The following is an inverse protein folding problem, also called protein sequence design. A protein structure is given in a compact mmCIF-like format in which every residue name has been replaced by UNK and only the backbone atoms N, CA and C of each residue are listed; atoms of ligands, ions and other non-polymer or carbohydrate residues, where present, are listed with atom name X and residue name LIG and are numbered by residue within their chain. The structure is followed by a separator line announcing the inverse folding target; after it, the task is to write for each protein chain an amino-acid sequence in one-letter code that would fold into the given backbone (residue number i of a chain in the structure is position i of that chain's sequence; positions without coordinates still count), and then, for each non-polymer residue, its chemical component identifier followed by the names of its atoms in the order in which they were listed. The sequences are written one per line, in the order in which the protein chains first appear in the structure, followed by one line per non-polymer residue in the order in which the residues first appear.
data_IF_544657032923
#
_entry.id   IF_544657032923
#
_cell.length_a   1.000
_cell.length_b   1.000
_cell.length_c   1.000
_cell.angle_alpha   90.00
_cell.angle_beta   90.00
_cell.angle_gamma   90.00
#
_symmetry.space_group_name_H-M   'P 1'
#
loop_
_entity.id
_entity.type
_entity.pdbx_description
1 polymer ?
#
# COMPACT_ATOMS: atom_id res chain seq x y z
N UNK A 1 74.66 15.16 -56.56
CA UNK A 1 74.45 16.13 -55.59
C UNK A 1 73.72 15.72 -54.15
N UNK A 2 74.53 16.34 -53.61
CA UNK A 2 75.48 15.71 -52.54
C UNK A 2 75.42 15.45 -51.11
N UNK A 3 76.44 14.57 -50.23
CA UNK A 3 76.67 14.95 -48.78
C UNK A 3 75.63 14.86 -47.95
N UNK A 4 75.87 13.99 -47.19
CA UNK A 4 76.92 13.78 -46.19
C UNK A 4 77.03 12.77 -44.78
N UNK A 5 77.69 11.89 -45.14
CA UNK A 5 78.30 11.19 -43.73
C UNK A 5 77.99 11.10 -42.36
N UNK A 6 77.76 10.13 -41.59
CA UNK A 6 78.24 9.93 -40.36
C UNK A 6 78.05 11.20 -38.99
N UNK A 7 77.75 10.48 -38.05
CA UNK A 7 78.33 10.26 -36.73
C UNK A 7 77.70 9.58 -35.53
N UNK A 8 77.90 8.56 -34.96
CA UNK A 8 77.97 8.44 -33.75
C UNK A 8 77.09 9.43 -32.28
N UNK A 9 76.39 8.38 -31.61
CA UNK A 9 76.51 9.16 -30.01
C UNK A 9 75.23 8.45 -29.70
N UNK A 10 75.27 7.43 -28.44
CA UNK A 10 74.38 7.65 -26.91
C UNK A 10 73.17 7.57 -26.72
N UNK A 11 73.07 7.00 -25.95
CA UNK A 11 72.33 6.89 -24.83
C UNK A 11 70.60 7.40 -24.73
N UNK A 12 69.79 6.97 -24.29
CA UNK A 12 68.83 7.18 -22.70
C UNK A 12 67.69 6.09 -22.42
N UNK A 13 67.74 5.76 -21.35
CA UNK A 13 66.31 4.93 -21.05
C UNK A 13 65.06 6.09 -20.92
N UNK A 14 64.28 4.93 -21.16
CA UNK A 14 62.79 5.49 -20.37
C UNK A 14 62.37 4.63 -20.43
N UNK A 15 61.27 4.11 -19.49
CA UNK A 15 60.55 2.81 -19.23
C UNK A 15 59.03 3.29 -19.88
N UNK A 16 58.60 3.12 -20.59
CA UNK A 16 57.03 3.11 -21.47
C UNK A 16 56.30 1.77 -20.68
N UNK A 17 55.28 1.79 -19.79
CA UNK A 17 54.53 0.10 -19.64
C UNK A 17 53.56 0.74 -21.11
N UNK A 18 53.31 -0.36 -21.73
CA UNK A 18 52.28 -0.52 -23.16
C UNK A 18 51.75 -1.59 -22.27
N UNK A 19 49.99 -1.27 -23.12
CA UNK A 19 49.24 -1.68 -22.86
C UNK A 19 48.91 -2.80 -24.38
N UNK A 20 48.40 -4.23 -24.19
CA UNK A 20 47.94 -5.07 -24.75
C UNK A 20 46.46 -4.78 -25.55
N UNK A 21 46.07 -4.20 -26.41
CA UNK A 21 44.62 -4.49 -27.14
C UNK A 21 45.13 -5.14 -28.22
N UNK A 22 44.51 -6.41 -28.63
CA UNK A 22 44.15 -6.86 -29.82
C UNK A 22 41.89 -6.89 -29.80
N UNK A 23 41.95 -6.00 -30.93
CA UNK A 23 40.37 -6.20 -31.21
C UNK A 23 40.22 -7.05 -32.56
N UNK A 24 39.28 -7.82 -32.86
CA UNK A 24 38.58 -8.07 -33.79
C UNK A 24 37.05 -8.68 -33.06
N UNK A 25 35.97 -8.36 -32.69
CA UNK A 25 34.65 -7.85 -33.77
C UNK A 25 33.73 -9.09 -34.31
N UNK A 26 32.50 -9.03 -33.19
CA UNK A 26 31.65 -8.98 -33.75
C UNK A 26 30.63 -10.69 -33.67
N UNK A 27 29.67 -10.65 -32.51
CA UNK A 27 28.13 -11.07 -32.65
C UNK A 27 27.67 -10.78 -31.37
N UNK A 28 26.33 -10.39 -30.94
CA UNK A 28 25.58 -10.14 -29.91
C UNK A 28 25.27 -11.70 -29.37
N UNK A 29 25.18 -12.10 -28.13
CA UNK A 29 23.95 -12.34 -27.25
C UNK A 29 24.32 -11.87 -25.84
N UNK A 30 23.02 -10.93 -25.47
CA UNK A 30 23.35 -10.23 -23.90
C UNK A 30 21.86 -11.79 -23.57
N UNK A 31 22.34 -12.53 -22.94
CA UNK A 31 21.00 -12.47 -21.83
C UNK A 31 21.56 -13.45 -20.73
N UNK A 32 21.00 -13.43 -19.36
CA UNK A 32 21.25 -14.14 -18.37
C UNK A 32 22.45 -14.11 -17.36
N UNK A 33 22.30 -12.41 -16.84
CA UNK A 33 22.35 -12.48 -15.52
C UNK A 33 21.86 -11.37 -14.47
N UNK A 34 20.88 -11.42 -14.16
CA UNK A 34 19.78 -10.64 -13.89
C UNK A 34 18.35 -11.11 -12.79
N UNK A 35 19.37 -11.58 -11.83
CA UNK A 35 18.54 -12.13 -10.37
C UNK A 35 18.96 -12.21 -9.41
N UNK A 36 19.51 -11.34 -8.60
CA UNK A 36 19.76 -10.78 -7.29
C UNK A 36 19.65 -9.43 -6.90
N UNK A 37 18.34 -8.79 -6.54
CA UNK A 37 18.03 -7.52 -6.08
C UNK A 37 17.20 -7.30 -5.93
N UNK A 38 16.66 -6.48 -5.01
CA UNK A 38 17.50 -6.21 -3.41
C UNK A 38 16.43 -6.62 -2.33
N UNK A 39 17.07 -7.02 -1.60
CA UNK A 39 16.20 -6.90 0.18
C UNK A 39 16.85 -5.10 0.64
N UNK A 40 16.10 -4.31 0.17
CA UNK A 40 16.39 -3.55 1.20
C UNK A 40 15.08 -3.38 2.11
N UNK A 41 14.75 -4.36 3.11
CA UNK A 41 14.26 -4.26 4.17
C UNK A 41 14.44 -3.53 5.24
N UNK A 42 14.00 -1.72 4.85
CA UNK A 42 14.54 -0.65 5.96
C UNK A 42 14.26 -1.56 7.70
N UNK A 43 14.99 -1.78 7.90
CA UNK A 43 14.94 -2.20 9.58
C UNK A 43 14.61 -1.09 10.36
N UNK A 44 14.88 0.42 9.88
CA UNK A 44 14.07 1.38 10.53
C UNK A 44 12.57 1.20 11.11
N UNK A 45 12.77 1.60 12.80
CA UNK A 45 11.43 1.75 13.16
C UNK A 45 10.65 2.76 12.57
N UNK A 46 9.33 2.95 12.94
CA UNK A 46 8.39 3.93 12.18
C UNK A 46 9.03 5.78 12.51
N UNK A 47 9.32 6.25 11.58
CA UNK A 47 9.09 7.51 11.63
C UNK A 47 8.64 7.93 10.99
N UNK A 48 7.72 9.64 11.49
CA UNK A 48 6.40 10.40 10.84
C UNK A 48 7.68 10.81 9.70
N UNK A 49 7.20 10.67 8.27
CA UNK A 49 8.38 11.22 7.34
C UNK A 49 8.14 12.83 7.43
N UNK A 50 7.06 13.58 7.86
CA UNK A 50 6.59 14.78 7.89
C UNK A 50 5.92 15.16 9.59
N UNK A 51 6.05 16.35 9.85
CA UNK A 51 5.81 16.65 11.06
C UNK A 51 4.16 15.97 11.44
N UNK A 52 3.49 15.41 12.52
CA UNK A 52 2.09 14.77 12.14
C UNK A 52 1.22 15.66 12.96
N UNK A 53 0.45 16.30 11.94
CA UNK A 53 -0.82 16.84 12.90
C UNK A 53 -1.95 16.05 13.73
N UNK A 54 -3.15 16.51 13.91
CA UNK A 54 -4.07 16.16 14.26
C UNK A 54 -4.79 15.50 13.82
N UNK A 55 -5.35 14.88 13.11
CA UNK A 55 -6.09 13.64 11.99
C UNK A 55 -5.98 12.50 12.26
N UNK A 56 -7.13 11.94 11.09
CA UNK A 56 -6.92 10.50 10.52
C UNK A 56 -6.62 10.60 9.13
N UNK A 57 -5.52 9.50 8.71
CA UNK A 57 -5.59 8.66 7.42
C UNK A 57 -5.70 7.22 7.60
N UNK A 58 -7.07 6.84 6.00
CA UNK A 58 -7.57 5.88 5.94
C UNK A 58 -7.29 5.23 4.87
N UNK A 59 -6.42 4.18 4.43
CA UNK A 59 -6.09 3.69 2.94
C UNK A 59 -7.23 2.40 2.78
N UNK A 60 -7.96 2.56 2.05
CA UNK A 60 -9.12 1.41 1.64
C UNK A 60 -8.54 0.72 0.72
N UNK A 61 -8.68 -0.47 0.74
CA UNK A 61 -7.63 -1.85 0.15
C UNK A 61 -9.11 -2.65 -0.29
N UNK A 62 -9.24 -2.49 -1.79
CA UNK A 62 -10.59 -2.99 -2.45
C UNK A 62 -10.11 -4.18 -2.74
N UNK A 63 -10.79 -5.53 -2.89
CA UNK A 63 -10.80 -6.54 -3.25
C UNK A 63 -10.83 -6.51 -4.62
N UNK A 64 -10.46 -6.98 -5.54
CA UNK A 64 -11.31 -7.08 -7.20
C UNK A 64 -10.58 -8.21 -7.68
N UNK A 65 -10.10 -9.56 -6.97
CA UNK A 65 -10.33 -11.46 -7.67
C UNK A 65 -11.50 -11.54 -7.67
N UNK A 66 -10.96 -12.53 -8.76
CA UNK A 66 -11.75 -13.33 -9.45
C UNK A 66 -13.05 -13.83 -8.66
N UNK A 67 -13.38 -14.21 -7.86
CA UNK A 67 -14.42 -14.74 -6.68
C UNK A 67 -15.28 -13.56 -6.57
N UNK A 68 -14.83 -11.99 -6.53
CA UNK A 68 -15.91 -10.62 -6.65
C UNK A 68 -16.55 -10.49 -7.76
N UNK A 69 -16.33 -11.77 -8.05
CA UNK A 69 -17.52 -11.55 -10.12
C UNK A 69 -18.62 -12.72 -9.52
N UNK A 70 -18.80 -13.44 -8.13
CA UNK A 70 -19.87 -14.26 -8.00
C UNK A 70 -21.04 -13.55 -7.22
N UNK A 71 -22.15 -14.03 -7.46
CA UNK A 71 -23.41 -13.53 -6.71
C UNK A 71 -23.08 -12.91 -5.33
N UNK A 72 -23.62 -11.83 -4.91
CA UNK A 72 -23.51 -11.50 -3.24
C UNK A 72 -24.36 -12.38 -2.53
N UNK A 73 -24.03 -13.19 -1.77
CA UNK A 73 -24.68 -14.01 -0.29
C UNK A 73 -26.35 -13.29 -0.34
N UNK A 74 -27.76 -13.97 -1.18
CA UNK A 74 -28.73 -13.45 -0.46
C UNK A 74 -29.17 -11.98 -1.71
N UNK A 75 -28.09 -11.48 -2.82
CA UNK A 75 -28.75 -10.53 -3.86
C UNK A 75 -28.03 -11.13 -5.29
N UNK A 76 -28.89 -10.64 -6.08
CA UNK A 76 -28.15 -11.26 -7.42
C UNK A 76 -27.22 -10.67 -8.48
N UNK A 77 -26.72 -9.67 -7.63
CA UNK A 77 -25.52 -9.02 -7.86
C UNK A 77 -24.25 -9.08 -7.99
N UNK A 78 -23.38 -9.36 -8.58
CA UNK A 78 -21.94 -9.48 -7.88
C UNK A 78 -21.12 -8.59 -6.36
N UNK A 79 -20.58 -9.28 -6.16
CA UNK A 79 -19.66 -8.82 -4.84
C UNK A 79 -19.57 -7.51 -4.97
N UNK A 80 -18.71 -7.48 -5.98
CA UNK A 80 -18.08 -6.65 -6.52
C UNK A 80 -18.55 -5.04 -6.31
N UNK A 81 -20.10 -5.28 -6.77
CA UNK A 81 -21.26 -4.31 -6.62
C UNK A 81 -21.45 -3.99 -5.45
N UNK A 82 -22.00 -4.97 -5.15
CA UNK A 82 -22.84 -4.65 -3.69
C UNK A 82 -21.67 -4.07 -2.41
N UNK A 83 -20.31 -4.71 -2.71
CA UNK A 83 -19.14 -3.86 -1.87
C UNK A 83 -18.86 -2.30 -2.69
N UNK A 84 -18.69 -2.54 -3.49
CA UNK A 84 -19.01 -0.97 -3.99
C UNK A 84 -19.96 0.18 -3.22
N UNK A 85 -21.08 -0.26 -3.05
CA UNK A 85 -22.43 0.10 -3.04
C UNK A 85 -21.86 0.62 -1.21
N UNK A 86 -21.73 -0.52 -1.05
CA UNK A 86 -21.36 -0.34 0.74
C UNK A 86 -20.39 0.36 1.22
N UNK A 87 -19.22 0.52 0.28
CA UNK A 87 -18.16 1.67 0.65
C UNK A 87 -18.93 3.08 0.42
N UNK A 88 -19.40 3.19 -0.85
CA UNK A 88 -20.29 4.72 -1.11
C UNK A 88 -21.10 4.89 -0.11
N UNK A 89 -21.90 4.25 0.40
CA UNK A 89 -23.13 4.50 1.76
C UNK A 89 -21.84 4.82 3.16
N UNK A 90 -20.62 4.32 3.32
CA UNK A 90 -19.64 4.93 3.90
C UNK A 90 -19.23 6.56 4.18
N UNK A 91 -19.32 6.67 2.78
CA UNK A 91 -19.19 8.47 2.71
C UNK A 91 -20.00 9.31 3.36
N UNK A 92 -21.17 9.28 3.19
CA UNK A 92 -22.28 9.90 3.76
C UNK A 92 -21.82 10.00 5.69
N UNK A 93 -21.73 9.09 6.45
CA UNK A 93 -20.92 9.11 7.50
C UNK A 93 -19.41 9.75 7.74
N UNK A 94 -18.79 9.44 6.68
CA UNK A 94 -17.36 10.48 6.91
C UNK A 94 -17.87 11.96 6.43
N UNK A 95 -19.17 12.81 5.58
CA UNK A 95 -19.63 14.00 5.67
C UNK A 95 -20.07 14.19 6.82
N UNK A 96 -20.78 13.32 7.65
CA UNK A 96 -21.57 13.91 8.85
C UNK A 96 -20.32 13.67 9.96
N UNK A 97 -19.51 13.55 9.75
CA UNK A 97 -18.70 13.48 11.01
C UNK A 97 -17.61 14.77 10.86
N UNK A 98 -17.00 14.98 9.53
CA UNK A 98 -16.49 16.21 8.97
C UNK A 98 -17.20 17.28 9.53
N UNK A 99 -18.67 17.45 9.00
CA UNK A 99 -19.44 18.55 9.27
C UNK A 99 -19.34 18.74 10.97
N UNK A 100 -19.44 17.49 12.12
CA UNK A 100 -19.30 18.08 13.37
C UNK A 100 -18.08 17.98 13.89
N UNK A 101 -16.74 18.04 12.91
CA UNK A 101 -15.40 17.78 13.67
C UNK A 101 -14.73 18.36 12.28
N UNK A 102 -14.67 19.98 12.10
CA UNK A 102 -14.11 20.26 10.75
C UNK A 102 -12.73 20.44 11.00
N UNK A 103 -12.17 20.33 12.55
CA UNK A 103 -10.90 20.85 12.68
C UNK A 103 -9.95 19.55 12.73
N UNK A 104 -10.70 18.63 12.70
CA UNK A 104 -10.62 16.91 12.67
C UNK A 104 -9.97 16.43 10.77
N UNK A 105 -8.95 16.35 10.51
CA UNK A 105 -9.21 16.62 9.37
C UNK A 105 -8.96 14.60 9.03
N UNK A 106 -9.84 14.38 8.03
CA UNK A 106 -10.16 13.33 7.21
C UNK A 106 -9.00 13.03 6.09
N UNK A 107 -8.38 12.02 5.66
CA UNK A 107 -7.14 11.90 4.73
C UNK A 107 -7.96 10.50 4.72
N UNK A 108 -8.12 9.85 2.37
CA UNK A 108 -8.51 9.00 2.00
C UNK A 108 -7.98 8.70 1.11
N UNK A 109 -7.12 7.70 1.26
CA UNK A 109 -6.65 7.08 -0.57
C UNK A 109 -7.33 5.71 -0.78
N UNK A 110 -7.56 5.26 -1.90
CA UNK A 110 -8.37 4.12 -2.48
C UNK A 110 -7.10 3.37 -3.32
N UNK A 111 -7.14 1.85 -3.06
CA UNK A 111 -6.74 1.22 -3.96
C UNK A 111 -7.32 -0.21 -4.14
N UNK A 112 -7.21 -0.86 -5.94
CA UNK A 112 -7.73 -2.08 -6.08
C UNK A 112 -6.69 -2.59 -5.83
N UNK A 113 -7.05 -4.44 -5.66
CA UNK A 113 -5.85 -5.36 -5.10
C UNK A 113 -6.83 -6.55 -6.13
N UNK A 114 -6.00 -7.57 -7.12
CA UNK A 114 -6.41 -8.53 -7.39
C UNK A 114 -4.33 -9.36 -7.00
N UNK A 115 -4.61 -9.59 -7.94
CA UNK A 115 -2.85 -10.51 -8.51
C UNK A 115 -1.60 -9.75 -8.44
N UNK A 116 -2.08 -8.13 -8.01
CA UNK A 116 -1.36 -7.02 -8.10
C UNK A 116 -1.91 -6.07 -7.87
N UNK A 117 -1.22 -5.00 -6.77
CA UNK A 117 -2.03 -3.78 -6.65
C UNK A 117 -2.29 -2.76 -7.71
N UNK A 118 -3.58 -1.16 -7.38
CA UNK A 118 -3.42 -0.44 -8.29
C UNK A 118 -3.90 0.82 -7.30
N UNK A 119 -3.34 1.86 -7.46
CA UNK A 119 -3.75 2.89 -7.14
C UNK A 119 -4.48 3.69 -7.73
N UNK A 120 -6.04 4.18 -6.91
CA UNK A 120 -6.61 4.83 -7.68
C UNK A 120 -7.15 6.12 -7.27
N UNK A 121 -6.44 6.56 -6.08
CA UNK A 121 -6.57 7.57 -5.17
C UNK A 121 -5.72 7.75 -4.23
N UNK A 122 -4.24 8.45 -4.65
CA UNK A 122 -3.51 8.80 -3.67
C UNK A 122 -4.22 9.25 -2.11
N UNK A 123 -3.77 9.33 -0.87
CA UNK A 123 -4.24 9.29 0.51
C UNK A 123 -3.84 11.58 0.19
N UNK A 124 -5.48 11.96 0.24
CA UNK A 124 -5.55 13.24 0.56
C UNK A 124 -6.70 13.38 1.18
N UNK A 125 -7.30 14.85 1.48
CA UNK A 125 -7.91 15.17 1.98
C UNK A 125 -9.69 14.74 1.46
N UNK A 126 -10.38 14.56 2.44
CA UNK A 126 -11.48 13.55 1.84
C UNK A 126 -12.11 14.55 0.91
N UNK A 127 -12.73 14.20 -0.33
CA UNK A 127 -13.14 14.90 -1.59
C UNK A 127 -14.37 13.91 -1.78
N UNK A 128 -16.07 13.65 -1.41
CA UNK A 128 -16.62 12.86 -1.96
C UNK A 128 -16.43 12.82 -3.40
N UNK A 129 -16.54 13.58 -4.53
CA UNK A 129 -16.46 13.75 -5.45
C UNK A 129 -14.98 12.30 -6.38
N UNK A 130 -13.95 12.84 -5.65
CA UNK A 130 -12.88 12.32 -6.08
C UNK A 130 -12.86 10.96 -5.82
N UNK A 131 -13.30 10.18 -4.15
CA UNK A 131 -13.62 9.56 -3.96
C UNK A 131 -14.40 8.37 -4.64
N UNK A 132 -15.66 8.99 -4.80
CA UNK A 132 -16.78 8.37 -5.72
C UNK A 132 -15.98 7.98 -7.86
N UNK A 133 -15.28 9.10 -7.80
CA UNK A 133 -15.01 8.83 -9.36
C UNK A 133 -13.55 7.96 -9.39
N UNK A 134 -13.16 7.39 -8.34
CA UNK A 134 -12.23 6.63 -8.11
C UNK A 134 -13.03 5.28 -7.86
N UNK A 135 -14.14 5.05 -6.77
CA UNK A 135 -14.61 3.58 -7.06
C UNK A 135 -14.96 3.68 -8.23
N UNK A 136 -15.87 4.43 -8.99
CA UNK A 136 -16.68 4.00 -10.55
C UNK A 136 -15.07 3.43 -11.31
N UNK A 137 -14.26 3.58 -11.20
CA UNK A 137 -13.11 3.26 -11.82
C UNK A 137 -12.19 2.25 -11.53
N UNK A 138 -13.42 1.54 -10.53
CA UNK A 138 -12.42 -0.11 -9.89
C UNK A 138 -12.56 -1.09 -11.42
N UNK A 139 -11.29 -1.70 -11.29
CA UNK A 139 -11.27 -2.85 -12.14
C UNK A 139 -12.21 -3.41 -12.27
N UNK A 140 -12.51 -4.38 -13.12
CA UNK A 140 -13.70 -5.62 -13.07
C UNK A 140 -12.56 -6.85 -12.70
N UNK A 141 -13.28 -7.54 -11.90
CA UNK A 141 -12.73 -8.30 -10.90
C UNK A 141 -12.15 -9.38 -11.69
N UNK A 142 -10.55 -10.06 -10.84
CA UNK A 142 -9.95 -10.83 -11.76
C UNK A 142 -8.59 -11.22 -11.31
N UNK A 143 -8.12 -12.44 -11.54
CA UNK A 143 -6.75 -13.01 -10.91
C UNK A 143 -7.08 -12.97 -9.83
N UNK A 144 -5.55 -13.25 -8.98
CA UNK A 144 -5.91 -13.76 -7.95
C UNK A 144 -6.14 -12.72 -6.62
N UNK A 145 -5.47 -12.77 -5.32
CA UNK A 145 -6.19 -11.98 -4.18
C UNK A 145 -4.74 -11.76 -3.33
N UNK A 146 -3.98 -10.72 -3.70
CA UNK A 146 -3.21 -10.10 -3.10
C UNK A 146 -3.02 -9.18 -1.92
N UNK A 147 -3.57 -10.03 -1.06
CA UNK A 147 -3.36 -8.83 0.84
C UNK A 147 -2.64 -8.43 1.27
N UNK A 148 -1.43 -9.28 1.15
CA UNK A 148 0.07 -8.70 1.63
C UNK A 148 0.91 -7.78 1.16
N UNK A 149 0.33 -7.85 -0.55
CA UNK A 149 1.31 -6.52 -1.48
C UNK A 149 0.09 -5.72 -1.09
N UNK A 150 -1.61 -5.49 -1.01
CA UNK A 150 -2.09 -4.09 -1.15
C UNK A 150 -1.49 -3.55 0.05
N UNK A 151 -1.42 -4.47 1.88
CA UNK A 151 -1.11 -4.07 2.74
C UNK A 151 0.38 -3.00 2.90
N UNK A 152 0.92 -3.81 2.18
CA UNK A 152 3.19 -3.59 1.62
C UNK A 152 3.00 -1.86 0.97
N UNK A 153 2.40 -1.98 -0.02
CA UNK A 153 1.85 -0.71 -0.77
C UNK A 153 1.27 0.46 -0.24
N UNK A 154 0.08 0.29 0.46
CA UNK A 154 -0.14 1.29 0.91
C UNK A 154 0.09 2.04 2.30
N UNK A 155 1.03 0.95 2.87
CA UNK A 155 1.71 1.35 3.99
C UNK A 155 2.64 2.79 3.86
N UNK A 156 3.71 2.93 3.23
CA UNK A 156 4.25 3.98 2.74
C UNK A 156 3.65 5.71 2.98
N UNK A 157 2.71 5.35 2.17
CA UNK A 157 1.39 6.21 1.51
C UNK A 157 1.22 6.63 2.92
N UNK A 158 0.68 6.03 3.69
CA UNK A 158 0.04 6.18 5.31
C UNK A 158 0.78 7.46 6.00
N UNK A 159 2.47 6.37 5.72
CA UNK A 159 3.73 7.23 6.70
C UNK A 159 3.45 8.61 6.59
N UNK A 160 3.15 9.10 4.77
CA UNK A 160 3.50 10.14 4.37
C UNK A 160 1.93 10.79 4.78
N UNK A 161 1.47 10.44 4.80
CA UNK A 161 0.38 11.07 5.31
C UNK A 161 -0.25 12.71 6.54
N UNK A 162 1.12 12.61 6.72
CA UNK A 162 1.40 13.65 8.14
C UNK A 162 0.60 13.93 8.97
N UNK A 163 -0.60 12.86 9.47
CA UNK A 163 -1.57 12.73 10.71
C UNK A 163 -1.12 11.94 11.56
N UNK A 164 -1.38 11.95 12.50
CA UNK A 164 -1.11 10.89 13.74
C UNK A 164 -2.07 9.29 13.77
N UNK A 165 -3.25 9.26 13.20
CA UNK A 165 -4.14 8.17 12.88
C UNK A 165 -3.91 7.68 11.67
N UNK A 166 -3.67 6.68 11.39
CA UNK A 166 -3.43 5.39 10.49
C UNK A 166 -4.55 3.92 10.47
N UNK A 167 -5.09 4.25 9.23
CA UNK A 167 -5.86 3.03 9.05
C UNK A 167 -5.65 2.30 7.73
N UNK A 168 -5.19 1.11 8.12
CA UNK A 168 -5.73 0.17 6.71
C UNK A 168 -6.78 -0.59 6.66
N UNK A 169 -7.60 -0.41 5.74
CA UNK A 169 -9.67 -1.08 5.90
C UNK A 169 -9.48 -2.05 4.53
N UNK A 170 -9.22 -3.15 4.73
CA UNK A 170 -9.21 -4.03 3.52
C UNK A 170 -10.65 -5.03 3.67
N UNK A 171 -10.99 -4.70 2.31
CA UNK A 171 -12.52 -5.26 2.20
C UNK A 171 -12.30 -6.17 1.05
N UNK A 172 -12.26 -7.61 1.39
CA UNK A 172 -12.55 -8.92 0.62
C UNK A 172 -12.99 -10.02 0.56
N UNK A 173 -13.06 -10.85 -0.30
CA UNK A 173 -14.47 -12.21 -0.07
C UNK A 173 -13.39 -13.78 0.01
N UNK A 174 -11.89 -13.06 -0.48
CA UNK A 174 -11.15 -14.03 -0.15
C UNK A 174 -9.97 -14.73 0.41
N UNK A 175 -9.33 -15.29 0.66
CA UNK A 175 -7.88 -15.78 1.15
C UNK A 175 -6.72 -15.19 0.43
N UNK A 176 -5.80 -14.94 0.90
CA UNK A 176 -4.46 -14.69 0.02
C UNK A 176 -4.08 -15.69 -0.88
N UNK A 177 -4.04 -15.56 -2.53
CA UNK A 177 -3.87 -16.83 -3.06
C UNK A 177 -2.56 -16.11 -4.42
N UNK A 178 -1.33 -14.99 -3.96
CA UNK A 178 -0.89 -14.34 -4.83
C UNK A 178 0.08 -13.42 -3.67
N UNK A 179 1.23 -13.42 -4.04
CA UNK A 179 2.57 -12.75 -3.11
C UNK A 179 2.31 -13.11 -1.21
N UNK A 180 2.89 -11.97 -0.96
CA UNK A 180 3.34 -12.21 0.74
C UNK A 180 2.09 -12.48 1.31
N UNK A 181 2.32 -13.58 2.48
CA UNK A 181 1.25 -13.91 3.40
C UNK A 181 1.09 -12.34 4.27
N UNK A 182 -0.47 -12.22 4.37
CA UNK A 182 -0.91 -10.69 4.93
C UNK A 182 -0.58 -11.11 6.72
N UNK A 183 -0.86 -12.22 6.94
CA UNK A 183 -0.23 -12.32 8.80
C UNK A 183 0.89 -11.82 8.67
N UNK A 184 2.42 -12.49 7.72
CA UNK A 184 4.02 -11.36 7.81
C UNK A 184 3.79 -10.12 7.79
N UNK A 185 2.80 -9.58 6.75
CA UNK A 185 3.09 -8.10 6.50
C UNK A 185 2.29 -7.24 7.62
N UNK A 186 1.17 -7.85 7.95
CA UNK A 186 0.09 -7.15 9.23
C UNK A 186 1.47 -6.85 10.70
N UNK A 187 2.02 -7.95 10.75
CA UNK A 187 3.05 -8.36 11.97
C UNK A 187 4.19 -7.55 12.07
N UNK A 188 4.58 -7.15 10.74
CA UNK A 188 5.49 -6.01 9.98
C UNK A 188 5.31 -4.78 10.31
N UNK A 189 4.34 -4.36 9.66
CA UNK A 189 3.48 -2.78 10.44
C UNK A 189 3.03 -2.99 11.62
N UNK A 190 2.61 -3.94 12.64
CA UNK A 190 2.77 -3.58 13.92
C UNK A 190 3.75 -3.27 14.33
N UNK A 191 4.34 -3.77 14.43
CA UNK A 191 6.06 -3.95 14.60
C UNK A 191 7.04 -2.68 14.22
N UNK A 192 6.88 -2.28 12.90
CA UNK A 192 8.04 -0.94 12.83
C UNK A 192 6.84 -0.08 13.19
N UNK A 193 5.84 0.25 12.54
CA UNK A 193 4.65 1.54 13.17
C UNK A 193 4.33 1.85 15.23
N UNK A 194 5.23 0.59 15.42
CA UNK A 194 4.88 0.44 17.01
C UNK A 194 3.05 0.60 17.51
N UNK A 195 2.53 0.23 16.88
CA UNK A 195 1.56 -0.28 17.12
C UNK A 195 0.31 1.54 16.49
N UNK A 196 1.35 2.06 15.69
CA UNK A 196 0.92 3.54 15.19
C UNK A 196 -0.34 3.23 13.88
N UNK A 197 -0.12 2.03 13.11
CA UNK A 197 -1.02 1.69 11.87
C UNK A 197 -1.55 0.87 12.25
N UNK A 198 -3.24 1.01 12.37
CA UNK A 198 -4.41 -0.18 12.59
C UNK A 198 -4.69 -0.95 11.33
N UNK A 199 -5.64 -2.13 11.28
CA UNK A 199 -5.16 -2.79 10.00
C UNK A 199 -6.55 -3.40 10.66
N UNK A 200 -7.70 -2.89 9.96
CA UNK A 200 -9.02 -3.68 9.95
C UNK A 200 -9.23 -4.64 8.28
N UNK A 201 -9.96 -5.16 8.89
CA UNK A 201 -10.84 -6.16 7.72
C UNK A 201 -12.16 -6.33 7.98
N UNK A 202 -12.63 -6.08 6.40
CA UNK A 202 -14.18 -6.73 6.41
C UNK A 202 -14.23 -7.91 5.41
N UNK A 203 -14.92 -9.12 6.26
CA UNK A 203 -14.48 -10.34 5.55
C UNK A 203 -15.79 -10.79 4.89
N UNK A 204 -16.16 -10.10 3.32
CA UNK A 204 -17.51 -10.03 2.92
C UNK A 204 -17.63 -11.82 2.24
N UNK A 205 -18.67 -12.57 2.27
CA UNK A 205 -18.84 -13.84 1.87
C UNK A 205 -17.84 -14.83 2.19
N UNK A 206 -16.94 -14.26 3.38
CA UNK A 206 -15.51 -15.52 3.85
C UNK A 206 -15.70 -15.31 5.77
N UNK A 207 -15.21 -16.72 5.75
CA UNK A 207 -15.37 -16.70 7.16
C UNK A 207 -14.42 -15.57 7.94
N UNK A 208 -14.21 -15.05 8.94
CA UNK A 208 -13.50 -14.19 9.81
C UNK A 208 -12.54 -14.85 10.58
N UNK A 209 -12.15 -15.79 10.56
CA UNK A 209 -11.33 -16.74 11.60
C UNK A 209 -10.02 -16.80 10.95
N UNK A 210 -9.86 -16.69 9.48
CA UNK A 210 -8.88 -16.61 8.49
C UNK A 210 -8.35 -15.78 8.44
N UNK A 211 -8.69 -14.41 9.55
CA UNK A 211 -7.92 -13.52 9.84
C UNK A 211 -7.77 -13.20 10.91
N UNK A 212 -7.87 -14.31 12.25
CA UNK A 212 -7.92 -14.13 13.30
C UNK A 212 -6.07 -13.45 13.63
N UNK A 213 -5.42 -13.97 13.21
CA UNK A 213 -4.13 -13.60 12.91
C UNK A 213 -3.88 -11.81 13.27
N UNK A 214 -5.09 -11.38 12.90
CA UNK A 214 -4.99 -9.16 13.56
C UNK A 214 -5.28 -9.52 14.80
N UNK A 215 -5.78 -9.92 15.88
CA UNK A 215 -5.94 -9.54 16.81
C UNK A 215 -4.57 -9.84 17.30
N UNK A 216 -3.29 -10.02 17.46
CA UNK A 216 -2.14 -10.06 17.37
C UNK A 216 -0.99 -9.62 17.11
N UNK A 217 -1.50 -8.71 16.13
CA UNK A 217 -1.13 -7.62 15.01
C UNK A 217 -1.64 -6.12 14.95
N UNK A 218 -2.19 -5.97 16.19
CA UNK A 218 -3.04 -4.71 16.23
C UNK A 218 -4.30 -4.45 15.11
N UNK A 219 -4.85 -4.98 14.98
CA UNK A 219 -5.95 -5.29 13.74
C UNK A 219 -7.36 -5.76 14.52
N UNK A 220 -8.31 -5.95 13.64
CA UNK A 220 -9.56 -6.49 14.22
C UNK A 220 -10.42 -7.31 12.75
N UNK A 221 -11.09 -7.66 12.75
CA UNK A 221 -12.05 -8.40 11.32
C UNK A 221 -13.30 -8.38 11.57
N UNK A 222 -14.22 -8.07 11.18
CA UNK A 222 -15.37 -8.49 11.31
C UNK A 222 -16.45 -8.69 9.78
N UNK A 223 -17.00 -10.07 10.23
CA UNK A 223 -17.58 -10.76 8.75
C UNK A 223 -19.01 -10.07 8.60
N UNK A 224 -19.00 -10.16 7.25
CA UNK A 224 -20.35 -9.97 6.59
C UNK A 224 -20.63 -11.02 5.95
N UNK A 225 -21.79 -11.58 6.05
CA UNK A 225 -22.18 -12.70 5.22
C UNK A 225 -23.59 -11.96 4.10
N UNK A 226 -23.74 -10.89 3.80
CA UNK A 226 -24.39 -10.06 3.10
C UNK A 226 -24.61 -8.65 2.79
N UNK A 227 -25.20 -8.34 1.84
CA UNK A 227 -24.70 -6.57 1.38
C UNK A 227 -25.31 -5.91 2.80
N UNK A 228 -26.40 -6.22 3.66
CA UNK A 228 -26.52 -5.43 4.77
C UNK A 228 -25.52 -5.52 5.69
N UNK A 229 -25.34 -6.49 6.13
CA UNK A 229 -24.19 -7.16 6.89
C UNK A 229 -22.37 -5.97 6.56
N UNK A 230 -22.25 -6.31 5.20
CA UNK A 230 -21.10 -5.49 5.10
C UNK A 230 -21.04 -3.69 5.19
N UNK A 231 -22.52 -3.32 5.13
CA UNK A 231 -22.30 -1.79 5.25
C UNK A 231 -22.30 -1.52 6.73
N UNK A 232 -23.25 -2.60 7.21
CA UNK A 232 -22.97 -2.35 8.83
C UNK A 232 -21.60 -2.43 9.51
N UNK A 233 -21.19 -3.91 9.05
CA UNK A 233 -19.42 -3.94 9.41
C UNK A 233 -18.75 -2.56 8.96
N UNK A 234 -18.39 -1.90 8.12
CA UNK A 234 -18.10 -1.18 7.38
C UNK A 234 -18.48 0.31 8.28
N UNK A 235 -19.78 0.77 8.55
CA UNK A 235 -20.22 1.24 9.55
C UNK A 235 -20.02 1.02 11.14
N UNK A 236 -19.31 0.20 11.45
CA UNK A 236 -19.06 -0.18 12.91
C UNK A 236 -17.53 -0.04 12.63
N UNK A 237 -16.78 -0.06 11.90
CA UNK A 237 -15.27 0.24 11.69
C UNK A 237 -15.23 1.45 11.69
N UNK A 238 -15.53 2.31 10.99
CA UNK A 238 -15.67 3.41 10.52
C UNK A 238 -16.14 4.82 11.96
N UNK A 239 -17.35 4.52 12.70
CA UNK A 239 -17.77 5.26 13.40
C UNK A 239 -17.46 4.76 14.95
N UNK A 240 -16.96 3.33 14.78
CA UNK A 240 -16.62 2.76 16.41
C UNK A 240 -15.25 2.90 16.40
N UNK A 241 -13.80 2.67 15.33
CA UNK A 241 -12.82 2.73 15.59
C UNK A 241 -12.09 4.06 14.81
N UNK A 242 -12.69 4.43 13.41
CA UNK A 242 -11.88 5.03 12.88
C UNK A 242 -12.05 6.69 13.25
N UNK A 243 -13.35 7.08 13.20
CA UNK A 243 -14.22 8.41 13.80
C UNK A 243 -14.18 8.32 15.14
N UNK A 244 -13.98 7.34 16.17
CA UNK A 244 -14.50 7.45 17.58
C UNK A 244 -13.45 8.07 18.11
N UNK A 245 -12.30 7.30 17.84
CA UNK A 245 -10.83 7.28 18.28
C UNK A 245 -10.57 8.90 17.84
N UNK A 246 -11.60 9.68 17.29
CA UNK A 246 -11.35 10.91 17.44
C UNK A 246 -11.00 11.37 19.12
N UNK A 247 -10.29 12.03 19.88
CA UNK A 247 -10.47 12.23 21.09
C UNK A 247 -11.39 13.28 21.32
N UNK A 248 -12.58 12.73 22.33
CA UNK A 248 -13.24 13.58 23.60
C UNK A 248 -12.28 14.92 23.82
N UNK A 249 -12.33 15.97 23.33
CA UNK A 249 -11.91 17.22 23.83
C UNK A 249 -10.25 16.78 24.65
N UNK A 250 -9.61 15.85 24.42
CA UNK A 250 -8.52 15.77 25.94
C UNK A 250 -7.39 15.02 26.05
N UNK A 251 -7.41 14.26 24.91
CA UNK A 251 -5.61 13.63 24.06
C UNK A 251 -5.26 14.90 24.22
N UNK A 252 -3.49 15.32 24.84
CA UNK A 252 -2.91 16.35 24.77
C UNK A 252 -1.95 16.49 23.05
N UNK A 253 -1.99 17.15 22.47
CA UNK A 253 -1.16 17.15 21.15
C UNK A 253 -0.18 16.86 21.60
N UNK A 254 0.77 16.14 20.96
CA UNK A 254 2.20 15.74 21.12
C UNK A 254 2.89 17.14 21.09
N UNK A 255 3.84 16.80 22.07
CA UNK A 255 4.69 17.88 22.70
C UNK A 255 5.89 18.30 21.04
N UNK A 256 5.81 19.53 20.75
CA UNK A 256 6.43 19.65 20.06
C UNK A 256 7.67 19.54 20.34
N UNK A 257 8.55 18.97 20.23
CA UNK A 257 10.33 19.26 20.16
C UNK A 257 11.01 20.52 19.89
#
# INVERSE_FOLDING_TARGET
MPLRTASVGLAMAALVTLTLACRTNGRRDRSADARSGGDFESAASYQAEVEEGLGAAVAILIDTSGSMRDDAPGDSRPKYVVAQEAIEATLDATEAFIAKRPDFPIKIGIYSFSSNVRLLLSIRPYDRAAVRGALARLPRPGGGTAIGEALGEARPDLYRAGVFRKYLLVVTDGENTSGRPPERVAREIFRKSEGAVQVYFVAFDTSPQKFAFLKDAGGDVIGAGTGAELRRALDAIYQGRILAEAPDAGEREPVKK
#
